data_IF_054657576280
#
_entry.id   IF_054657576280
#
_cell.length_a   1.000
_cell.length_b   1.000
_cell.length_c   1.000
_cell.angle_alpha   90.00
_cell.angle_beta   90.00
_cell.angle_gamma   90.00
#
_symmetry.space_group_name_H-M   'P 1'
#
loop_
_entity.id
_entity.type
_entity.pdbx_description
1 polymer ?
#
# COMPACT_ATOMS: atom_id res chain seq x y z
N UNK A 1 19.29 -50.05 16.87
CA UNK A 1 18.93 -48.45 16.19
C UNK A 1 19.37 -48.25 15.33
N UNK A 2 18.13 -48.51 14.41
CA UNK A 2 18.23 -47.89 12.72
C UNK A 2 18.85 -46.27 12.51
N UNK A 3 20.00 -46.56 11.90
CA UNK A 3 20.31 -45.06 11.50
C UNK A 3 19.13 -44.63 10.86
N UNK A 4 18.37 -43.37 10.52
CA UNK A 4 17.38 -43.16 9.78
C UNK A 4 17.85 -42.56 8.42
N UNK A 5 17.88 -42.77 7.47
CA UNK A 5 18.40 -42.55 5.71
C UNK A 5 18.05 -40.67 5.85
N UNK A 6 18.90 -40.27 6.73
CA UNK A 6 18.68 -38.71 6.31
C UNK A 6 18.93 -38.63 4.58
N UNK A 7 17.78 -37.72 4.01
CA UNK A 7 18.21 -37.46 2.84
C UNK A 7 19.64 -36.35 3.01
N UNK A 8 20.51 -36.28 1.53
CA UNK A 8 21.24 -35.44 0.94
C UNK A 8 20.77 -33.94 1.81
N UNK A 9 21.58 -33.10 3.37
CA UNK A 9 21.30 -32.22 3.41
C UNK A 9 21.24 -30.81 1.95
N UNK A 10 21.93 -31.21 0.87
CA UNK A 10 22.02 -30.08 -0.53
C UNK A 10 20.52 -30.14 -0.97
N UNK A 11 19.99 -31.03 -0.71
CA UNK A 11 18.36 -31.08 -1.34
C UNK A 11 17.23 -30.86 -0.32
N UNK A 12 17.48 -30.79 0.81
CA UNK A 12 16.71 -30.94 1.84
C UNK A 12 15.56 -29.28 1.49
N UNK A 13 14.11 -29.64 1.55
CA UNK A 13 13.50 -28.82 0.70
C UNK A 13 13.50 -27.39 1.89
N UNK A 14 13.21 -27.67 3.24
CA UNK A 14 13.39 -26.61 4.40
C UNK A 14 14.77 -25.63 3.81
N UNK A 15 15.68 -26.06 3.37
CA UNK A 15 16.43 -25.24 3.20
C UNK A 15 16.66 -24.68 1.70
N UNK A 16 16.33 -25.56 0.96
CA UNK A 16 16.35 -24.99 -0.47
C UNK A 16 14.75 -23.87 -0.43
N UNK A 17 13.80 -23.80 0.16
CA UNK A 17 13.10 -22.71 0.70
C UNK A 17 13.79 -21.25 0.80
N UNK A 18 15.03 -21.39 1.87
CA UNK A 18 15.89 -20.63 2.72
C UNK A 18 16.47 -19.76 1.79
N UNK A 19 17.68 -20.87 0.82
CA UNK A 19 18.23 -20.04 -0.33
C UNK A 19 17.39 -19.44 -1.37
N UNK A 20 16.36 -19.78 -1.85
CA UNK A 20 15.19 -18.74 -2.41
C UNK A 20 14.86 -17.73 -2.11
N UNK A 21 14.14 -17.56 -0.32
CA UNK A 21 14.11 -16.70 0.35
C UNK A 21 15.12 -15.47 0.20
N UNK A 22 16.21 -15.96 0.46
CA UNK A 22 17.59 -15.08 0.92
C UNK A 22 17.46 -14.13 -0.39
N UNK A 23 16.92 -13.94 -1.65
CA UNK A 23 17.14 -13.35 -3.07
C UNK A 23 18.88 -13.38 -3.13
N UNK A 24 19.34 -14.22 -3.23
CA UNK A 24 20.88 -14.13 -3.01
C UNK A 24 21.64 -14.57 -4.69
N UNK A 25 20.61 -16.19 -5.31
CA UNK A 25 20.64 -16.33 -5.48
C UNK A 25 20.15 -15.43 -7.39
N UNK A 26 21.35 -15.60 -8.14
CA UNK A 26 21.24 -15.13 -9.66
C UNK A 26 21.48 -12.78 -9.56
N UNK A 27 21.55 -12.62 -8.36
CA UNK A 27 21.13 -11.12 -7.74
C UNK A 27 22.76 -10.97 -7.85
N UNK A 28 22.91 -9.23 -8.58
CA UNK A 28 23.73 -8.52 -8.50
C UNK A 28 24.96 -8.24 -7.85
N UNK A 29 26.30 -8.00 -7.85
CA UNK A 29 27.17 -7.53 -6.84
C UNK A 29 26.59 -6.64 -5.74
N UNK A 30 27.23 -7.23 -4.84
CA UNK A 30 26.63 -6.18 -3.61
C UNK A 30 28.20 -5.62 -2.79
N UNK A 31 28.56 -4.55 -2.51
CA UNK A 31 29.70 -3.74 -1.78
C UNK A 31 29.90 -4.55 -0.35
N UNK A 32 28.62 -4.52 0.05
CA UNK A 32 28.88 -5.38 1.42
C UNK A 32 29.47 -6.94 1.42
N UNK A 33 29.17 -7.80 0.04
CA UNK A 33 29.76 -8.88 0.41
C UNK A 33 31.22 -8.84 -0.10
N UNK A 34 30.92 -7.81 -1.61
CA UNK A 34 32.63 -7.45 -1.54
C UNK A 34 33.83 -7.33 -0.99
N UNK A 35 33.43 -6.37 0.06
CA UNK A 35 34.08 -5.78 0.61
C UNK A 35 34.40 -7.12 1.86
N UNK A 36 33.72 -7.75 2.64
CA UNK A 36 34.45 -8.87 3.32
C UNK A 36 35.06 -9.82 2.97
N UNK A 37 34.93 -10.34 1.15
CA UNK A 37 35.44 -11.60 1.00
C UNK A 37 37.16 -10.50 0.30
N UNK A 38 37.13 -8.92 0.17
CA UNK A 38 38.72 -8.54 -0.04
C UNK A 38 39.16 -8.30 1.35
N UNK A 39 38.45 -8.07 2.51
CA UNK A 39 38.95 -8.29 3.61
C UNK A 39 39.83 -9.39 4.10
N UNK A 40 38.78 -10.76 4.07
CA UNK A 40 39.30 -12.22 4.09
C UNK A 40 40.41 -12.41 3.23
N UNK A 41 40.54 -12.33 1.85
CA UNK A 41 41.56 -12.62 1.12
C UNK A 41 43.10 -11.60 1.18
N UNK A 42 42.82 -10.72 2.01
CA UNK A 42 44.10 -9.98 2.28
C UNK A 42 44.31 -10.10 3.79
N UNK A 43 43.67 -10.50 4.69
CA UNK A 43 44.10 -10.33 6.21
C UNK A 43 44.68 -11.78 6.39
N UNK A 44 43.94 -13.13 5.53
CA UNK A 44 44.19 -13.68 5.31
C UNK A 44 45.64 -14.46 4.69
N UNK A 45 45.60 -13.40 3.75
CA UNK A 45 46.92 -13.94 2.58
C UNK A 45 46.94 -14.66 1.97
N UNK A 46 45.32 -15.21 1.07
CA UNK A 46 45.14 -15.98 0.17
C UNK A 46 44.87 -15.41 -1.00
N UNK A 47 44.75 -15.98 -2.42
CA UNK A 47 44.47 -15.74 -4.09
C UNK A 47 42.78 -15.47 -3.83
N UNK A 48 42.20 -16.26 -3.44
CA UNK A 48 40.54 -16.08 -3.61
C UNK A 48 40.20 -16.15 -2.04
N UNK A 49 38.85 -15.49 -2.63
CA UNK A 49 37.65 -15.69 -0.84
C UNK A 49 36.40 -15.59 -1.74
N UNK A 50 35.97 -16.07 -1.01
CA UNK A 50 34.24 -16.47 -2.13
C UNK A 50 32.80 -16.07 -0.57
N UNK A 51 31.88 -15.75 -1.20
CA UNK A 51 30.61 -16.01 -0.52
C UNK A 51 29.97 -16.34 -1.45
N UNK A 52 28.97 -17.85 -1.25
CA UNK A 52 28.54 -18.75 -2.19
C UNK A 52 27.13 -19.05 -1.67
N UNK A 53 26.36 -19.36 -2.24
CA UNK A 53 25.06 -19.70 -2.12
C UNK A 53 24.78 -20.79 -2.82
N UNK A 54 24.35 -22.33 -2.34
CA UNK A 54 24.40 -23.54 -2.62
C UNK A 54 22.68 -23.91 -3.35
N UNK A 55 22.36 -24.14 -4.35
CA UNK A 55 21.23 -24.62 -4.57
C UNK A 55 21.25 -26.15 -4.98
N UNK A 56 20.34 -27.10 -5.37
CA UNK A 56 20.18 -28.00 -5.79
C UNK A 56 21.25 -28.58 -7.14
N UNK A 57 21.88 -27.68 -7.75
CA UNK A 57 22.65 -27.75 -8.91
C UNK A 57 23.36 -27.34 -9.11
N UNK A 58 23.95 -26.06 -8.42
CA UNK A 58 24.99 -25.66 -8.50
C UNK A 58 25.45 -24.65 -7.22
N UNK A 59 26.75 -24.24 -7.17
CA UNK A 59 27.12 -22.85 -5.96
C UNK A 59 27.58 -21.36 -6.79
N UNK A 60 26.54 -20.79 -6.57
CA UNK A 60 26.25 -19.43 -7.15
C UNK A 60 27.26 -18.61 -5.82
N UNK A 61 28.08 -18.00 -6.94
CA UNK A 61 29.08 -16.96 -6.22
C UNK A 61 28.93 -15.41 -5.96
N UNK A 62 28.33 -15.29 -4.82
CA UNK A 62 27.58 -13.46 -4.60
C UNK A 62 28.81 -12.51 -4.37
N UNK A 63 29.76 -13.07 -4.13
CA UNK A 63 30.69 -12.51 -4.02
C UNK A 63 32.03 -13.58 -4.22
N UNK A 64 33.19 -13.03 -4.79
CA UNK A 64 34.46 -13.72 -5.51
C UNK A 64 35.31 -12.43 -5.64
N UNK A 65 36.26 -12.34 -4.49
CA UNK A 65 37.47 -12.01 -4.30
C UNK A 65 38.99 -12.69 -5.55
N UNK A 66 39.57 -12.19 -6.07
CA UNK A 66 40.86 -12.65 -7.24
C UNK A 66 40.20 -13.40 -8.59
N UNK A 67 38.61 -13.12 -9.17
CA UNK A 67 37.99 -13.74 -9.95
C UNK A 67 37.82 -12.20 -10.82
N UNK A 68 38.20 -12.22 -11.98
CA UNK A 68 37.60 -11.41 -12.94
C UNK A 68 36.22 -11.06 -12.79
N UNK A 69 35.88 -9.45 -12.91
CA UNK A 69 34.65 -9.26 -13.03
C UNK A 69 33.99 -9.57 -14.31
N UNK A 70 34.74 -10.16 -15.36
CA UNK A 70 33.91 -10.61 -16.47
C UNK A 70 33.72 -12.42 -16.31
N UNK A 71 34.65 -12.51 -15.37
CA UNK A 71 34.41 -14.47 -15.28
C UNK A 71 33.31 -15.35 -14.84
N UNK A 72 33.53 -16.24 -14.16
CA UNK A 72 32.76 -16.92 -14.19
C UNK A 72 31.65 -16.79 -12.98
N UNK A 73 30.73 -17.01 -12.55
CA UNK A 73 29.79 -16.51 -11.02
C UNK A 73 29.58 -17.35 -10.75
N UNK A 74 29.39 -19.14 -10.81
CA UNK A 74 29.15 -20.21 -10.48
C UNK A 74 29.96 -21.53 -10.85
N UNK A 75 29.87 -22.20 -10.58
CA UNK A 75 30.37 -23.72 -11.13
C UNK A 75 29.17 -24.93 -10.20
N UNK A 76 29.43 -25.76 -10.99
CA UNK A 76 28.32 -26.88 -10.49
C UNK A 76 28.50 -27.43 -9.04
N UNK A 77 27.32 -28.16 -8.34
CA UNK A 77 27.32 -28.24 -7.48
C UNK A 77 28.77 -30.00 -7.52
N UNK A 78 29.21 -30.21 -7.98
CA UNK A 78 29.78 -31.43 -7.96
C UNK A 78 31.26 -30.79 -8.05
N UNK A 79 31.53 -29.84 -8.65
CA UNK A 79 32.71 -28.98 -8.52
C UNK A 79 32.83 -28.26 -6.81
N UNK A 80 31.88 -27.76 -6.78
CA UNK A 80 31.82 -26.76 -5.50
C UNK A 80 32.56 -27.42 -4.33
N UNK A 81 33.35 -26.91 -3.58
CA UNK A 81 33.41 -27.31 -1.90
C UNK A 81 32.63 -26.67 -1.47
N UNK A 82 31.97 -26.17 -1.60
CA UNK A 82 30.82 -25.69 -0.76
C UNK A 82 29.93 -26.64 -0.62
N UNK A 83 29.63 -27.23 -1.02
CA UNK A 83 28.61 -28.48 -0.86
C UNK A 83 29.10 -29.23 0.17
N UNK A 84 30.44 -29.92 0.82
CA UNK A 84 31.19 -29.92 2.41
C UNK A 84 30.66 -29.43 3.39
N UNK A 85 30.26 -28.08 3.26
CA UNK A 85 29.82 -27.23 4.30
C UNK A 85 28.50 -27.34 4.63
N UNK A 86 28.15 -27.49 3.21
CA UNK A 86 26.31 -27.56 3.46
C UNK A 86 25.93 -29.15 3.86
N UNK A 87 26.54 -30.09 3.54
CA UNK A 87 26.32 -31.29 3.84
C UNK A 87 26.84 -31.80 5.25
N UNK A 88 27.85 -31.20 5.73
CA UNK A 88 28.24 -31.15 7.23
C UNK A 88 27.53 -30.52 8.10
N UNK A 89 27.25 -29.21 7.80
CA UNK A 89 26.29 -28.02 8.33
C UNK A 89 27.36 -27.65 9.54
N UNK A 90 28.51 -27.59 9.13
CA UNK A 90 29.62 -27.25 10.26
C UNK A 90 30.83 -26.67 9.11
N UNK A 91 31.80 -25.89 9.78
CA UNK A 91 32.72 -25.53 8.75
C UNK A 91 33.70 -26.95 8.70
N UNK A 92 34.24 -26.86 6.82
CA UNK A 92 35.56 -27.73 6.69
C UNK A 92 36.38 -26.65 5.85
N UNK A 93 37.74 -27.53 6.89
CA UNK A 93 39.42 -27.08 6.69
C UNK A 93 40.00 -28.02 5.69
N UNK A 94 40.55 -27.61 4.90
CA UNK A 94 41.38 -28.75 3.98
C UNK A 94 42.84 -27.96 3.54
N UNK A 95 43.70 -28.96 4.34
CA UNK A 95 44.87 -28.10 4.53
C UNK A 95 46.00 -28.56 2.86
N UNK A 96 45.57 -29.17 2.36
CA UNK A 96 45.75 -29.65 0.82
C UNK A 96 44.67 -30.70 0.38
N UNK A 97 44.23 -30.65 -0.62
CA UNK A 97 42.90 -30.85 -1.36
C UNK A 97 43.59 -31.88 -2.31
N UNK A 98 44.31 -32.01 -2.38
CA UNK A 98 45.14 -33.07 -3.46
C UNK A 98 45.10 -34.44 -2.57
N UNK A 99 45.34 -34.46 -1.40
CA UNK A 99 45.24 -35.88 -0.58
C UNK A 99 44.35 -36.33 0.67
N UNK A 100 43.57 -34.83 1.11
CA UNK A 100 42.44 -34.81 1.66
C UNK A 100 41.63 -36.30 1.22
N UNK A 101 40.74 -36.86 1.73
CA UNK A 101 39.96 -38.57 1.79
C UNK A 101 38.62 -37.13 0.98
N UNK A 102 38.48 -36.44 1.67
CA UNK A 102 36.58 -35.67 1.21
C UNK A 102 36.90 -35.02 0.08
N UNK A 103 38.12 -34.62 -0.64
CA UNK A 103 38.27 -33.62 -1.48
C UNK A 103 39.02 -34.01 -2.51
N UNK A 104 40.29 -34.95 -2.73
CA UNK A 104 40.79 -35.28 -3.67
C UNK A 104 40.56 -35.80 -4.54
N UNK A 105 39.28 -36.15 -5.16
CA UNK A 105 38.48 -36.56 -6.30
C UNK A 105 37.58 -35.39 -7.10
N UNK A 106 37.64 -34.16 -6.08
CA UNK A 106 36.76 -33.29 -6.33
C UNK A 106 37.18 -32.56 -7.19
N UNK A 107 36.68 -32.08 -9.04
CA UNK A 107 37.47 -31.88 -10.11
C UNK A 107 38.14 -30.32 -9.79
N UNK A 108 37.60 -29.63 -9.37
CA UNK A 108 38.12 -28.28 -9.08
C UNK A 108 39.63 -28.40 -8.16
N UNK A 109 40.45 -29.30 -7.98
CA UNK A 109 41.41 -29.86 -7.65
C UNK A 109 42.12 -29.29 -9.06
N UNK A 110 41.98 -29.84 -9.82
CA UNK A 110 42.48 -30.03 -11.23
C UNK A 110 42.39 -28.99 -11.87
N UNK A 111 41.19 -28.51 -12.18
CA UNK A 111 40.12 -27.38 -13.50
C UNK A 111 40.70 -25.86 -12.53
N UNK A 112 40.76 -25.90 -11.42
CA UNK A 112 40.85 -24.43 -10.74
C UNK A 112 41.94 -24.24 -10.21
N UNK A 113 43.18 -25.53 -9.43
CA UNK A 113 43.86 -25.99 -8.83
C UNK A 113 44.38 -25.52 -7.79
N UNK A 114 42.62 -25.69 -6.97
CA UNK A 114 42.79 -25.66 -5.84
C UNK A 114 43.60 -26.79 -4.92
N UNK A 115 44.19 -26.08 -4.12
CA UNK A 115 45.23 -26.98 -3.04
C UNK A 115 44.78 -26.89 -1.51
N UNK A 116 44.60 -25.68 -0.92
CA UNK A 116 43.76 -25.36 0.51
C UNK A 116 42.51 -24.73 0.26
N UNK A 117 41.76 -25.03 1.28
CA UNK A 117 40.24 -24.43 1.06
C UNK A 117 39.94 -24.56 2.97
N UNK A 118 39.18 -23.49 3.41
CA UNK A 118 38.60 -23.09 4.35
C UNK A 118 37.11 -22.39 3.99
N UNK A 119 36.27 -23.08 4.53
CA UNK A 119 34.43 -22.57 4.31
C UNK A 119 33.84 -22.60 5.78
N UNK A 120 33.53 -21.78 5.75
CA UNK A 120 32.69 -21.56 7.05
C UNK A 120 30.98 -21.26 6.90
N UNK A 121 30.12 -22.13 7.56
CA UNK A 121 28.60 -21.78 6.92
C UNK A 121 28.31 -20.46 6.49
N UNK A 122 27.41 -19.86 6.26
CA UNK A 122 26.61 -18.96 5.63
C UNK A 122 25.35 -19.12 5.82
N UNK A 123 24.66 -18.92 7.22
CA UNK A 123 23.35 -19.27 7.64
C UNK A 123 22.40 -18.04 7.46
N UNK A 124 21.39 -18.84 6.88
CA UNK A 124 19.78 -17.91 6.81
C UNK A 124 19.48 -16.95 7.94
N UNK A 125 18.61 -16.77 8.21
CA UNK A 125 17.88 -16.10 9.15
C UNK A 125 17.73 -17.04 10.45
N UNK A 126 16.78 -18.13 9.99
CA UNK A 126 16.59 -19.61 10.88
C UNK A 126 17.53 -20.53 11.28
N UNK A 127 18.60 -20.10 10.27
CA UNK A 127 19.96 -21.23 10.99
C UNK A 127 20.13 -22.42 9.93
N UNK A 128 19.92 -22.22 8.95
CA UNK A 128 19.82 -22.84 7.43
C UNK A 128 21.10 -22.64 6.62
N UNK A 129 22.13 -23.57 6.56
CA UNK A 129 23.30 -23.51 5.70
C UNK A 129 23.14 -23.11 4.39
N UNK A 130 22.87 -22.05 4.04
CA UNK A 130 22.57 -21.99 2.46
C UNK A 130 23.82 -21.81 1.91
N UNK A 131 25.33 -21.67 2.46
CA UNK A 131 26.17 -22.32 1.42
C UNK A 131 27.52 -21.97 2.67
N UNK A 132 28.59 -21.06 1.85
CA UNK A 132 29.51 -20.82 2.70
C UNK A 132 30.30 -19.48 2.31
N UNK A 133 31.00 -19.38 3.75
CA UNK A 133 32.01 -17.94 3.26
C UNK A 133 33.30 -18.71 3.48
N UNK A 134 34.23 -18.73 2.61
CA UNK A 134 35.20 -19.33 2.28
C UNK A 134 36.88 -18.95 1.60
N UNK A 135 37.54 -19.50 2.26
CA UNK A 135 38.93 -18.94 1.48
C UNK A 135 39.97 -19.78 0.69
N UNK A 136 40.82 -19.97 -0.17
CA UNK A 136 41.31 -20.64 -1.22
C UNK A 136 42.47 -20.22 -1.63
N UNK A 137 43.55 -21.01 -1.59
CA UNK A 137 44.89 -21.60 -1.92
C UNK A 137 45.38 -22.47 -2.92
N UNK A 138 46.14 -22.24 -3.81
CA UNK A 138 46.56 -22.85 -4.73
C UNK A 138 47.66 -23.63 -4.68
N UNK A 139 48.34 -23.20 -2.99
CA UNK A 139 49.25 -24.09 -2.39
C UNK A 139 49.01 -24.77 -1.45
N UNK A 140 49.15 -25.61 -0.78
CA UNK A 140 49.14 -26.53 0.47
C UNK A 140 49.46 -25.62 1.66
N UNK A 141 48.11 -25.19 2.30
CA UNK A 141 48.12 -23.89 3.52
C UNK A 141 48.68 -24.66 4.93
N UNK A 142 48.59 -24.42 5.93
CA UNK A 142 48.30 -24.80 7.28
C UNK A 142 47.23 -23.32 7.71
N UNK A 143 45.98 -23.99 8.18
CA UNK A 143 45.19 -22.90 8.49
C UNK A 143 45.76 -22.33 9.60
N UNK A 144 46.00 -21.22 10.37
CA UNK A 144 46.16 -20.90 11.72
C UNK A 144 45.10 -20.69 12.66
N UNK A 145 45.09 -20.44 13.65
CA UNK A 145 43.73 -20.36 14.59
C UNK A 145 42.95 -18.89 14.41
N UNK A 146 44.19 -18.22 14.37
CA UNK A 146 43.88 -16.64 13.49
C UNK A 146 42.84 -17.02 12.42
N UNK A 147 43.66 -17.42 11.33
CA UNK A 147 43.34 -16.85 10.43
C UNK A 147 41.22 -17.77 9.67
N UNK A 148 41.43 -18.85 10.96
CA UNK A 148 39.72 -19.42 10.96
C UNK A 148 38.98 -18.30 12.04
N UNK A 149 39.81 -17.52 12.97
CA UNK A 149 38.73 -16.63 13.53
C UNK A 149 38.36 -15.59 12.82
N UNK A 150 39.05 -15.01 11.93
CA UNK A 150 38.80 -14.15 10.90
C UNK A 150 37.87 -14.42 10.02
N UNK A 151 38.10 -15.65 9.73
CA UNK A 151 37.06 -16.63 8.55
C UNK A 151 35.42 -16.46 9.23
N UNK A 152 35.59 -17.25 10.51
CA UNK A 152 34.30 -17.13 11.13
C UNK A 152 33.85 -16.17 11.85
N UNK A 153 34.88 -15.02 11.82
CA UNK A 153 33.75 -13.10 12.04
C UNK A 153 33.38 -12.80 10.80
N UNK A 154 34.13 -12.88 10.13
CA UNK A 154 33.27 -12.66 8.48
C UNK A 154 32.33 -13.44 7.99
N UNK A 155 32.19 -14.42 8.32
CA UNK A 155 31.42 -15.67 8.10
C UNK A 155 29.83 -15.25 8.64
N UNK A 156 29.99 -14.77 9.82
CA UNK A 156 29.15 -14.31 11.01
C UNK A 156 28.35 -12.82 10.32
N UNK A 157 29.30 -12.01 9.59
CA UNK A 157 29.09 -11.04 9.39
C UNK A 157 28.17 -10.77 7.90
N UNK A 158 28.99 -12.03 7.51
CA UNK A 158 27.94 -12.07 5.93
C UNK A 158 26.52 -12.82 6.26
N UNK A 159 26.33 -13.45 7.66
CA UNK A 159 25.00 -14.05 7.85
C UNK A 159 24.36 -12.89 8.44
N UNK A 160 24.63 -12.21 8.71
CA UNK A 160 23.52 -11.13 9.03
C UNK A 160 22.93 -10.09 8.06
N UNK A 161 23.98 -9.79 7.60
CA UNK A 161 23.38 -9.16 6.26
C UNK A 161 22.55 -10.13 5.54
N UNK A 162 23.07 -11.46 5.09
CA UNK A 162 21.70 -12.08 5.02
C UNK A 162 20.48 -12.21 5.45
N UNK A 163 20.28 -12.32 6.93
CA UNK A 163 18.80 -12.12 7.34
C UNK A 163 18.49 -10.91 7.80
N UNK A 164 19.33 -9.43 8.07
CA UNK A 164 18.74 -8.14 7.49
C UNK A 164 18.01 -8.21 5.92
N UNK A 165 19.00 -8.45 5.14
CA UNK A 165 18.12 -7.94 3.45
C UNK A 165 16.82 -9.23 3.68
N UNK A 166 16.71 -10.07 4.36
CA UNK A 166 14.99 -10.91 4.22
C UNK A 166 14.73 -10.28 5.23
N UNK A 167 14.40 -9.49 6.63
CA UNK A 167 13.51 -8.95 6.95
C UNK A 167 12.90 -7.92 6.49
N UNK A 168 13.94 -6.62 5.74
CA UNK A 168 13.46 -5.98 4.92
C UNK A 168 13.10 -6.43 3.82
N UNK A 169 13.05 -7.16 2.94
CA UNK A 169 12.14 -7.93 2.16
C UNK A 169 10.76 -8.04 2.35
N UNK A 170 10.77 -9.02 4.07
CA UNK A 170 9.68 -9.71 4.45
C UNK A 170 8.72 -8.34 4.50
N UNK A 171 9.44 -7.25 5.64
CA UNK A 171 8.76 -6.23 5.85
C UNK A 171 7.61 -5.21 4.58
N UNK A 172 8.98 -5.12 3.81
CA UNK A 172 8.41 -4.63 2.77
C UNK A 172 7.15 -5.14 2.04
N UNK A 173 6.88 -5.98 1.39
CA UNK A 173 6.38 -7.03 0.89
C UNK A 173 4.69 -7.38 1.93
N UNK A 174 5.08 -7.41 3.81
CA UNK A 174 3.91 -7.55 4.26
C UNK A 174 3.08 -6.49 4.02
N UNK A 175 3.65 -4.50 4.15
CA UNK A 175 3.15 -3.54 3.62
C UNK A 175 2.51 -3.56 2.83
N UNK A 176 3.03 -3.92 1.65
CA UNK A 176 2.05 -3.75 0.20
C UNK A 176 1.06 -4.62 0.59
N UNK A 177 0.95 -5.65 1.04
CA UNK A 177 -0.20 -6.70 1.25
C UNK A 177 -1.17 -5.73 2.04
N UNK A 178 -0.66 -5.14 3.35
CA UNK A 178 -1.87 -4.66 4.07
C UNK A 178 -2.17 -3.48 3.38
N UNK A 179 -1.27 -2.52 2.98
CA UNK A 179 -1.99 -1.10 1.15
C UNK A 179 -3.11 -2.06 0.60
N UNK A 180 -2.85 -2.92 -0.30
CA UNK A 180 -3.50 -3.38 -1.08
C UNK A 180 -5.05 -4.04 -0.16
N UNK A 181 -4.82 -4.60 0.73
CA UNK A 181 -6.25 -4.93 1.90
C UNK A 181 -6.80 -3.66 1.80
N UNK A 182 -6.49 -2.97 2.47
CA UNK A 182 -6.99 -1.68 3.01
C UNK A 182 -7.81 -0.96 1.94
N UNK A 183 -6.89 -0.95 0.77
CA UNK A 183 -7.74 -0.21 -0.47
C UNK A 183 -8.47 -0.87 -0.98
N UNK A 184 -8.50 -2.06 -1.05
CA UNK A 184 -10.02 -3.12 -1.54
C UNK A 184 -10.92 -3.05 -0.86
N UNK A 185 -10.82 -3.03 0.62
CA UNK A 185 -11.54 -2.65 1.54
C UNK A 185 -12.79 -1.70 1.76
N UNK A 186 -11.29 -0.57 1.22
CA UNK A 186 -11.90 0.65 1.26
C UNK A 186 -13.14 0.90 -0.05
N UNK A 187 -12.53 0.33 -1.21
CA UNK A 187 -13.54 0.77 -2.48
C UNK A 187 -14.84 -0.52 -2.03
N UNK A 188 -14.89 -1.36 -1.29
CA UNK A 188 -15.83 -1.70 -1.39
C UNK A 188 -17.23 -1.02 -0.63
N UNK A 189 -16.56 0.09 0.29
CA UNK A 189 -17.17 0.55 1.15
C UNK A 189 -18.44 2.13 0.47
N UNK A 190 -17.36 1.80 -0.95
CA UNK A 190 -17.75 3.11 -2.09
C UNK A 190 -19.11 2.57 -3.01
N UNK A 191 -20.22 3.32 -3.13
CA UNK A 191 -20.69 2.98 -4.12
C UNK A 191 -19.98 2.19 -5.48
N UNK A 192 -19.70 0.75 -6.03
CA UNK A 192 -18.86 0.63 -7.22
C UNK A 192 -19.27 1.09 -8.25
N UNK A 193 -20.46 1.76 -8.16
CA UNK A 193 -21.15 2.63 -9.82
C UNK A 193 -22.02 3.40 -9.60
N UNK A 194 -22.05 4.91 -9.36
CA UNK A 194 -23.03 5.99 -9.47
C UNK A 194 -24.21 5.39 -10.22
N UNK A 195 -25.18 5.40 -9.51
CA UNK A 195 -26.68 5.05 -10.65
C UNK A 195 -26.79 5.73 -11.80
N UNK A 196 -27.05 5.41 -12.91
CA UNK A 196 -27.25 6.50 -13.90
C UNK A 196 -28.41 6.53 -13.62
N UNK A 197 -29.00 8.34 -13.63
CA UNK A 197 -30.35 9.27 -13.72
C UNK A 197 -30.58 9.54 -15.07
N UNK A 198 -31.50 9.11 -15.44
CA UNK A 198 -32.00 9.86 -17.20
C UNK A 198 -32.91 11.70 -16.89
N UNK A 199 -31.67 12.27 -17.53
CA UNK A 199 -31.98 13.63 -17.22
C UNK A 199 -31.57 14.80 -16.13
N UNK A 200 -30.17 13.51 -15.65
CA UNK A 200 -29.39 14.42 -14.47
C UNK A 200 -27.64 13.91 -15.38
N UNK A 201 -26.75 14.49 -15.25
CA UNK A 201 -24.97 14.50 -14.97
C UNK A 201 -25.14 14.76 -13.53
N UNK A 202 -24.38 12.87 -13.37
CA UNK A 202 -23.49 13.12 -11.52
C UNK A 202 -22.20 12.75 -12.22
N UNK A 203 -21.51 13.32 -11.14
CA UNK A 203 -20.25 13.35 -11.48
C UNK A 203 -19.74 12.89 -10.05
N UNK A 204 -18.95 11.98 -9.43
CA UNK A 204 -18.44 12.29 -8.04
C UNK A 204 -16.79 11.51 -7.97
N UNK A 205 -16.12 12.11 -7.20
CA UNK A 205 -14.62 12.08 -7.13
C UNK A 205 -14.26 11.66 -5.77
N UNK A 206 -13.33 10.34 -5.49
CA UNK A 206 -13.18 10.05 -4.02
C UNK A 206 -11.55 9.61 -4.63
N UNK A 207 -10.74 10.61 -3.63
CA UNK A 207 -9.15 10.59 -3.01
C UNK A 207 -9.27 10.10 -2.13
N UNK A 208 -8.28 8.95 -1.92
CA UNK A 208 -8.02 8.34 -0.25
C UNK A 208 -6.52 9.12 0.48
N UNK A 209 -6.34 9.56 1.70
CA UNK A 209 -5.38 10.40 2.77
C UNK A 209 -4.34 9.12 2.32
N UNK A 210 -2.94 9.93 2.28
CA UNK A 210 -1.75 9.46 2.16
C UNK A 210 -1.24 8.00 1.31
N UNK A 211 -0.68 7.34 1.86
CA UNK A 211 -0.05 6.32 0.97
C UNK A 211 -1.30 4.56 0.76
N UNK A 212 -2.51 5.10 1.29
CA UNK A 212 -3.68 3.86 1.03
C UNK A 212 -3.50 2.54 1.81
N UNK A 213 -3.09 2.88 3.34
CA UNK A 213 -3.00 2.50 4.94
C UNK A 213 -4.14 2.70 5.50
N UNK A 214 -4.13 4.09 5.57
CA UNK A 214 -5.38 4.14 6.16
C UNK A 214 -7.42 4.08 5.33
N UNK A 215 -8.35 3.74 6.05
CA UNK A 215 -9.45 3.42 5.65
C UNK A 215 -9.90 4.91 6.26
N UNK A 216 -10.67 5.52 5.48
CA UNK A 216 -11.24 6.57 5.51
C UNK A 216 -12.76 6.78 5.58
N UNK A 217 -13.31 8.23 6.72
CA UNK A 217 -13.97 8.35 6.92
C UNK A 217 -14.71 8.91 5.71
N UNK A 218 -14.91 9.39 4.80
CA UNK A 218 -15.56 10.03 3.55
C UNK A 218 -16.65 9.36 2.89
N UNK A 219 -17.68 9.36 2.85
CA UNK A 219 -18.46 8.36 1.93
C UNK A 219 -19.78 9.63 1.13
N UNK A 220 -20.21 8.76 0.33
CA UNK A 220 -21.45 9.35 -0.74
C UNK A 220 -22.15 8.08 -1.74
N UNK A 221 -23.28 8.81 -1.72
CA UNK A 221 -24.37 7.57 -2.53
C UNK A 221 -25.07 8.37 -3.28
N UNK A 222 -25.95 8.01 -4.33
CA UNK A 222 -27.17 8.60 -5.02
C UNK A 222 -27.82 7.51 -5.27
N UNK A 223 -28.86 7.12 -4.90
CA UNK A 223 -29.83 5.94 -4.80
C UNK A 223 -31.35 6.42 -5.13
N UNK A 224 -32.25 5.18 -5.84
CA UNK A 224 -33.69 5.94 -6.07
C UNK A 224 -33.91 5.44 -4.73
N UNK A 225 -35.21 6.05 -3.97
CA UNK A 225 -35.89 5.82 -2.82
C UNK A 225 -37.35 5.83 -3.10
N UNK A 226 -37.86 6.35 -4.63
CA UNK A 226 -39.12 6.49 -4.78
C UNK A 226 -39.31 6.21 -6.00
N UNK A 227 -40.50 6.19 -7.03
CA UNK A 227 -41.03 5.94 -8.50
C UNK A 227 -40.12 7.02 -9.32
N UNK A 228 -40.41 8.44 -8.92
CA UNK A 228 -39.39 9.41 -9.09
C UNK A 228 -38.89 10.50 -8.00
N UNK A 229 -38.25 9.70 -6.85
CA UNK A 229 -37.37 10.36 -5.68
C UNK A 229 -36.12 10.08 -6.56
N UNK A 230 -34.81 10.54 -6.18
CA UNK A 230 -33.32 10.06 -5.79
C UNK A 230 -33.41 10.88 -4.73
N UNK A 231 -32.29 10.08 -3.91
CA UNK A 231 -31.66 10.56 -2.67
C UNK A 231 -29.98 10.39 -2.90
N UNK A 232 -29.77 11.40 -2.67
CA UNK A 232 -28.27 11.69 -2.40
C UNK A 232 -27.75 12.08 -1.21
N UNK A 233 -26.11 11.79 -1.15
CA UNK A 233 -25.80 11.75 0.60
C UNK A 233 -24.36 12.11 0.10
N UNK A 234 -23.93 12.70 0.74
CA UNK A 234 -22.29 12.88 1.03
C UNK A 234 -22.09 13.29 2.74
N UNK A 235 -20.89 12.63 3.25
CA UNK A 235 -20.75 12.80 4.43
C UNK A 235 -19.35 12.89 4.98
N UNK A 236 -18.77 12.83 6.28
CA UNK A 236 -17.23 12.43 6.64
C UNK A 236 -17.43 12.32 8.26
N UNK A 237 -16.82 11.03 8.50
CA UNK A 237 -16.83 10.35 9.96
C UNK A 237 -15.54 11.43 10.81
N UNK A 238 -15.58 11.67 11.33
CA UNK A 238 -14.64 12.34 12.25
C UNK A 238 -13.28 10.68 12.96
N UNK A 239 -11.88 11.15 12.39
CA UNK A 239 -11.06 10.11 12.55
C UNK A 239 -11.17 9.44 11.51
N UNK A 240 -10.00 8.40 11.92
CA UNK A 240 -9.87 7.58 10.65
C UNK A 240 -9.44 6.07 10.69
N UNK A 241 -9.38 5.00 10.11
CA UNK A 241 -9.24 3.51 10.45
C UNK A 241 -10.47 3.18 10.23
N UNK A 242 -10.51 1.52 10.68
CA UNK A 242 -11.69 0.73 10.84
C UNK A 242 -13.22 1.40 11.48
N UNK A 243 -13.02 1.93 12.63
CA UNK A 243 -14.07 2.35 13.45
C UNK A 243 -14.93 3.45 12.15
N UNK A 244 -13.35 4.93 11.87
CA UNK A 244 -14.42 5.70 11.03
C UNK A 244 -15.45 5.22 9.22
N UNK A 245 -14.62 4.09 9.12
CA UNK A 245 -15.15 3.40 8.00
C UNK A 245 -16.48 2.34 8.17
N UNK A 246 -16.22 1.96 9.69
CA UNK A 246 -17.33 1.32 9.65
C UNK A 246 -18.72 2.40 10.32
N UNK A 247 -18.77 3.51 10.65
CA UNK A 247 -19.28 4.53 11.18
C UNK A 247 -19.81 5.21 9.56
N UNK A 248 -19.43 5.14 8.65
CA UNK A 248 -19.42 5.74 7.17
C UNK A 248 -20.37 4.49 6.65
N UNK A 249 -20.08 3.02 7.05
CA UNK A 249 -21.33 2.34 6.36
C UNK A 249 -22.46 1.89 7.08
N UNK A 250 -22.30 2.57 8.41
CA UNK A 250 -23.73 2.45 8.84
C UNK A 250 -24.35 3.85 8.82
N UNK A 251 -23.64 5.06 8.34
CA UNK A 251 -24.52 5.93 7.91
C UNK A 251 -25.17 5.97 6.58
N UNK A 252 -24.30 5.18 6.03
CA UNK A 252 -25.05 5.08 4.72
C UNK A 252 -26.53 4.02 4.40
N UNK A 253 -26.49 3.23 5.32
CA UNK A 253 -26.99 2.44 4.78
C UNK A 253 -28.33 2.88 5.82
N UNK A 254 -28.78 3.71 7.23
CA UNK A 254 -29.32 4.43 7.86
C UNK A 254 -30.26 5.42 6.83
N UNK A 255 -29.19 6.00 5.95
CA UNK A 255 -29.89 7.03 5.43
C UNK A 255 -30.64 6.16 4.33
N UNK A 256 -30.23 5.06 3.71
CA UNK A 256 -31.20 4.71 2.35
C UNK A 256 -32.01 3.81 2.95
N UNK A 257 -31.99 3.17 3.97
CA UNK A 257 -33.59 2.68 5.02
C UNK A 257 -34.43 4.02 5.28
N UNK A 258 -33.81 5.18 5.81
CA UNK A 258 -34.44 5.70 6.44
C UNK A 258 -35.12 6.75 4.86
N UNK A 259 -34.28 7.33 3.57
CA UNK A 259 -35.43 7.40 2.60
C UNK A 259 -35.82 6.64 2.26
N UNK A 260 -36.15 5.54 2.41
CA UNK A 260 -37.35 4.27 1.73
C UNK A 260 -38.28 4.49 2.61
N UNK A 261 -38.94 5.52 3.82
CA UNK A 261 -39.66 5.87 5.03
C UNK A 261 -40.18 7.31 5.00
N UNK A 262 -39.62 8.11 4.60
CA UNK A 262 -39.81 9.52 4.76
C UNK A 262 -39.18 10.57 3.34
N UNK A 263 -39.99 11.49 3.33
CA UNK A 263 -39.26 12.68 2.14
C UNK A 263 -39.03 13.92 2.96
N UNK A 264 -38.91 13.79 4.30
CA UNK A 264 -37.96 14.45 4.79
C UNK A 264 -36.34 14.45 5.20
N UNK A 265 -35.56 14.77 5.03
CA UNK A 265 -34.19 14.52 4.75
C UNK A 265 -33.63 15.25 6.31
N UNK A 266 -34.27 16.11 7.27
CA UNK A 266 -33.70 16.51 8.37
C UNK A 266 -34.27 15.19 9.20
N UNK A 267 -35.43 14.32 9.01
CA UNK A 267 -35.55 13.48 9.94
C UNK A 267 -35.16 12.47 9.49
N UNK A 268 -34.67 12.24 7.99
CA UNK A 268 -33.24 11.09 7.96
C UNK A 268 -32.28 11.25 8.82
N UNK A 269 -31.51 12.65 9.28
CA UNK A 269 -30.56 12.81 9.66
C UNK A 269 -30.66 12.96 11.07
N UNK A 270 -31.82 12.94 11.90
CA UNK A 270 -31.92 12.15 12.64
C UNK A 270 -32.20 11.25 13.65
N UNK A 271 -33.02 10.28 12.78
CA UNK A 271 -32.84 8.56 13.22
C UNK A 271 -31.03 8.70 12.69
N UNK A 272 -30.27 9.06 12.23
CA UNK A 272 -29.21 8.79 12.17
C UNK A 272 -28.48 8.92 13.28
N UNK A 273 -28.83 10.43 13.94
CA UNK A 273 -28.34 10.84 14.71
C UNK A 273 -28.44 9.56 16.09
N UNK A 274 -29.67 9.71 16.42
CA UNK A 274 -30.22 8.53 17.11
C UNK A 274 -29.75 6.82 17.35
N UNK A 275 -29.26 6.85 16.27
CA UNK A 275 -29.10 5.29 15.54
C UNK A 275 -27.03 5.38 16.13
N UNK A 276 -26.52 6.56 16.30
CA UNK A 276 -25.29 6.63 16.11
C UNK A 276 -25.07 7.09 17.87
N UNK A 277 -25.74 8.23 18.60
CA UNK A 277 -25.69 8.40 20.07
C UNK A 277 -26.37 6.56 20.95
N UNK A 278 -27.34 6.17 19.93
CA UNK A 278 -27.51 4.54 20.85
C UNK A 278 -26.49 3.61 20.79
N UNK A 279 -25.33 3.88 20.03
CA UNK A 279 -24.23 2.66 19.82
C UNK A 279 -22.73 3.66 20.09
N UNK A 280 -22.89 4.86 20.80
CA UNK A 280 -22.25 5.36 21.14
C UNK A 280 -21.40 4.94 22.63
N UNK A 281 -21.79 3.94 22.95
CA UNK A 281 -21.22 3.34 24.21
C UNK A 281 -20.13 2.32 23.93
N UNK A 282 -20.27 2.28 22.54
CA UNK A 282 -18.48 1.44 21.74
C UNK A 282 -17.73 2.34 21.27
N UNK A 283 -18.11 3.57 20.86
CA UNK A 283 -17.44 4.99 19.53
C UNK A 283 -17.85 5.93 20.03
N UNK A 284 -17.21 6.88 20.95
CA UNK A 284 -17.43 8.41 20.98
C UNK A 284 -17.12 9.28 18.95
N UNK A 285 -17.13 8.75 18.30
CA UNK A 285 -17.67 9.34 17.15
C UNK A 285 -18.72 10.00 15.97
N UNK A 286 -18.51 11.24 15.70
CA UNK A 286 -19.75 12.05 15.29
C UNK A 286 -19.25 12.12 13.94
N UNK A 287 -19.93 12.30 13.28
CA UNK A 287 -20.16 12.55 11.46
C UNK A 287 -20.69 14.26 11.03
N UNK A 288 -20.51 14.41 10.12
CA UNK A 288 -20.72 15.53 9.29
C UNK A 288 -21.48 15.03 8.17
N UNK A 289 -23.20 15.14 7.24
CA UNK A 289 -23.44 14.80 6.46
C UNK A 289 -24.47 15.71 5.57
N UNK A 290 -24.58 15.82 4.04
CA UNK A 290 -25.71 16.49 3.31
C UNK A 290 -26.69 15.40 3.06
N UNK A 291 -27.57 15.53 3.25
CA UNK A 291 -28.93 14.41 2.75
C UNK A 291 -29.69 14.95 1.94
N UNK A 292 -30.22 14.66 0.97
CA UNK A 292 -30.83 15.71 -0.29
C UNK A 292 -31.76 14.41 -1.04
N UNK A 293 -32.76 14.92 -1.27
CA UNK A 293 -33.88 14.40 -2.27
C UNK A 293 -33.97 15.16 -3.29
N UNK A 294 -34.13 14.46 -4.82
CA UNK A 294 -34.19 15.12 -6.00
C UNK A 294 -35.08 14.20 -6.55
N UNK A 295 -35.82 15.52 -7.53
CA UNK A 295 -37.29 15.17 -8.22
C UNK A 295 -36.93 15.91 -9.59
N UNK A 296 -36.82 15.08 -10.50
CA UNK A 296 -36.82 15.69 -11.87
C UNK A 296 -38.06 16.06 -12.28
N UNK A 297 -38.37 17.12 -13.29
CA UNK A 297 -39.19 17.51 -14.41
C UNK A 297 -38.97 18.03 -15.81
N UNK A 298 -39.62 18.55 -16.38
CA UNK A 298 -39.22 18.96 -17.46
C UNK A 298 -38.79 20.07 -17.77
N UNK A 299 -38.19 20.85 -16.95
CA UNK A 299 -37.18 22.06 -17.03
C UNK A 299 -35.81 22.18 -16.17
N UNK A 300 -35.70 20.81 -15.64
CA UNK A 300 -34.72 20.63 -14.25
C UNK A 300 -34.88 19.90 -13.24
N UNK A 301 -34.78 19.93 -12.07
CA UNK A 301 -34.75 19.18 -10.56
C UNK A 301 -35.74 20.28 -9.60
N UNK A 302 -36.04 19.69 -8.83
CA UNK A 302 -35.99 20.05 -7.37
C UNK A 302 -35.11 19.50 -6.18
N UNK A 303 -34.46 19.79 -5.32
CA UNK A 303 -33.40 19.28 -4.47
C UNK A 303 -34.69 20.11 -3.22
N UNK A 304 -34.82 18.84 -2.29
CA UNK A 304 -34.60 19.68 -0.68
C UNK A 304 -33.34 18.58 -0.13
N UNK A 305 -33.01 19.26 0.22
CA UNK A 305 -31.99 18.97 1.48
C UNK A 305 -31.43 19.64 2.93
N UNK A 306 -31.21 18.73 3.82
CA UNK A 306 -30.52 18.57 4.66
C UNK A 306 -29.49 18.50 5.34
N UNK A 307 -28.85 19.50 6.32
CA UNK A 307 -27.62 19.65 6.59
C UNK A 307 -27.17 18.84 7.84
N UNK A 308 -26.47 17.91 8.41
CA UNK A 308 -25.37 17.56 9.43
C UNK A 308 -24.54 18.49 9.92
N UNK A 309 -24.13 19.71 10.06
CA UNK A 309 -22.98 20.35 10.86
C UNK A 309 -21.97 20.18 9.11
N UNK A 310 -22.01 19.56 7.65
CA UNK A 310 -21.52 19.30 6.60
C UNK A 310 -20.94 20.68 6.41
N UNK A 311 -19.69 20.75 5.67
CA UNK A 311 -19.27 21.99 4.86
C UNK A 311 -20.56 22.36 3.96
N UNK A 312 -20.94 23.45 3.65
CA UNK A 312 -22.10 24.19 2.95
C UNK A 312 -22.15 23.92 1.45
N UNK A 313 -23.27 23.42 0.16
CA UNK A 313 -22.63 23.42 -0.49
C UNK A 313 -22.56 24.04 -1.94
N UNK A 314 -22.43 24.20 -2.98
CA UNK A 314 -21.77 25.21 -4.11
C UNK A 314 -23.19 25.24 -5.20
N UNK A 315 -23.42 25.99 -5.55
CA UNK A 315 -24.75 26.09 -6.34
C UNK A 315 -23.81 26.90 -7.59
N UNK A 316 -23.63 26.99 -8.63
CA UNK A 316 -23.24 27.19 -9.66
C UNK A 316 -24.54 27.64 -10.88
N UNK A 317 -24.88 28.44 -10.85
CA UNK A 317 -26.26 28.73 -12.03
C UNK A 317 -25.43 28.87 -13.58
N UNK A 318 -26.50 28.69 -14.55
CA UNK A 318 -26.67 28.55 -16.10
C UNK A 318 -25.65 29.86 -16.18
N UNK A 319 -26.18 31.23 -15.88
CA UNK A 319 -25.61 32.08 -15.96
C UNK A 319 -23.70 32.54 -15.73
N UNK A 320 -23.11 31.46 -14.49
CA UNK A 320 -22.17 31.62 -14.17
C UNK A 320 -22.31 32.07 -12.77
N UNK A 321 -22.90 32.64 -12.26
CA UNK A 321 -23.40 33.06 -10.84
C UNK A 321 -23.33 31.78 -9.85
N UNK A 322 -22.38 32.24 -8.78
CA UNK A 322 -22.09 31.02 -7.75
C UNK A 322 -22.35 31.58 -6.38
N UNK A 323 -23.38 30.54 -5.95
CA UNK A 323 -23.73 30.62 -4.46
C UNK A 323 -23.07 29.72 -3.58
N UNK A 324 -23.13 29.56 -2.29
CA UNK A 324 -23.28 29.06 -1.22
C UNK A 324 -24.21 28.43 -0.71
N UNK A 325 -25.02 27.45 -0.69
CA UNK A 325 -26.38 26.79 -0.07
C UNK A 325 -25.89 26.75 1.46
N UNK A 326 -26.79 27.52 2.16
CA UNK A 326 -26.70 27.75 3.77
C UNK A 326 -27.60 26.63 3.98
N UNK A 327 -27.56 25.56 4.63
CA UNK A 327 -28.54 24.91 5.40
C UNK A 327 -28.37 24.63 6.86
N UNK A 328 -29.11 25.57 7.70
CA UNK A 328 -28.36 25.24 9.25
C UNK A 328 -28.95 23.76 9.73
N UNK A 329 -27.81 23.18 10.06
CA UNK A 329 -27.62 22.08 11.40
C UNK A 329 -26.67 21.66 12.22
N UNK A 330 -27.04 20.71 13.17
CA UNK A 330 -26.23 20.27 14.04
C UNK A 330 -25.12 19.03 14.06
N UNK A 331 -23.99 18.88 14.07
CA UNK A 331 -23.04 17.45 13.66
C UNK A 331 -23.79 16.25 14.33
N UNK A 332 -23.96 15.45 13.72
CA UNK A 332 -25.00 14.17 13.82
C UNK A 332 -23.67 13.23 14.58
N UNK A 333 -24.59 12.80 15.61
CA UNK A 333 -23.79 12.07 16.89
C UNK A 333 -23.44 12.95 17.67
N UNK A 334 -23.31 13.68 17.63
CA UNK A 334 -22.57 14.41 18.52
C UNK A 334 -23.52 14.66 20.27
N UNK A 335 -23.14 14.60 21.06
CA UNK A 335 -24.01 14.53 22.64
C UNK A 335 -24.82 15.91 22.37
N UNK A 336 -25.20 16.79 21.76
CA UNK A 336 -25.22 17.90 21.53
C UNK A 336 -27.18 17.70 21.10
N UNK A 337 -28.14 18.33 21.12
CA UNK A 337 -29.71 18.38 20.98
C UNK A 337 -29.18 18.80 19.27
N UNK A 338 -30.06 17.43 18.16
CA UNK A 338 -29.96 17.56 17.30
C UNK A 338 -30.85 18.97 16.70
N UNK A 339 -30.45 18.96 15.63
CA UNK A 339 -31.41 20.15 14.76
C UNK A 339 -30.85 20.28 13.33
N UNK A 340 -32.01 20.36 12.17
CA UNK A 340 -31.70 20.14 10.66
C UNK A 340 -32.64 20.82 10.48
N UNK A 341 -32.70 22.29 9.91
CA UNK A 341 -33.68 23.05 8.79
C UNK A 341 -33.75 22.57 7.44
N UNK A 342 -34.58 22.05 6.68
CA UNK A 342 -34.57 21.36 5.58
C UNK A 342 -34.91 23.26 4.21
N UNK A 343 -33.79 22.95 3.19
CA UNK A 343 -33.60 24.01 2.19
C UNK A 343 -33.84 23.55 1.02
N UNK A 344 -34.85 24.21 0.22
CA UNK A 344 -35.19 23.94 -0.96
C UNK A 344 -34.60 24.93 -2.22
N UNK A 345 -33.96 23.50 -3.12
CA UNK A 345 -33.03 24.23 -4.17
C UNK A 345 -34.02 23.87 -5.51
N UNK A 346 -34.06 25.12 -6.53
CA UNK A 346 -34.61 24.95 -8.13
C UNK A 346 -33.32 24.82 -8.58
N UNK A 347 -32.95 23.63 -8.93
CA UNK A 347 -31.71 23.77 -10.39
C UNK A 347 -32.62 23.79 -11.76
N UNK A 348 -32.41 24.49 -13.00
CA UNK A 348 -32.41 24.43 -14.23
C UNK A 348 -31.77 23.65 -15.15
N UNK A 349 -31.70 23.47 -16.78
CA UNK A 349 -30.76 22.91 -17.00
C UNK A 349 -29.72 24.32 -17.35
N UNK A 350 -28.09 23.55 -17.38
CA UNK A 350 -26.63 24.40 -17.13
C UNK A 350 -26.55 24.60 -15.46
N UNK A 351 -27.30 24.71 -14.30
CA UNK A 351 -26.91 24.68 -13.42
C UNK A 351 -26.63 23.65 -12.76
N UNK A 352 -26.14 23.70 -11.80
CA UNK A 352 -25.42 22.41 -11.25
C UNK A 352 -25.14 22.79 -9.35
N UNK A 353 -25.31 21.62 -8.78
CA UNK A 353 -24.75 21.62 -7.15
C UNK A 353 -23.38 20.69 -7.26
N UNK A 354 -22.78 21.68 -6.35
CA UNK A 354 -21.35 20.73 -6.19
C UNK A 354 -21.35 20.79 -4.17
N UNK A 355 -21.39 19.24 -3.96
CA UNK A 355 -21.11 18.83 -2.11
C UNK A 355 -19.76 18.11 -1.84
N UNK A 356 -19.03 18.18 -1.14
CA UNK A 356 -17.66 18.12 -1.06
C UNK A 356 -17.66 17.83 0.52
N UNK A 357 -16.13 17.32 0.79
CA UNK A 357 -16.06 16.94 2.33
C UNK A 357 -14.73 17.88 2.73
N UNK A 358 -14.38 18.17 3.94
CA UNK A 358 -13.53 19.36 4.56
C UNK A 358 -12.11 18.84 4.30
N UNK A 359 -11.61 17.65 3.95
CA UNK A 359 -10.48 17.43 3.02
C UNK A 359 -9.85 18.39 1.91
N UNK A 360 -10.91 18.54 0.95
CA UNK A 360 -10.94 19.59 -0.14
C UNK A 360 -10.99 21.36 0.38
N UNK A 361 -11.63 21.69 0.97
CA UNK A 361 -11.17 22.97 2.20
C UNK A 361 -10.35 23.20 3.06
N UNK A 362 -9.75 21.94 3.12
CA UNK A 362 -8.73 21.90 4.73
C UNK A 362 -7.27 21.36 3.72
N UNK A 363 -7.80 21.14 2.50
CA UNK A 363 -5.55 21.07 1.66
C UNK A 363 -4.75 22.41 2.61
N UNK A 364 -3.69 21.46 2.65
CA UNK A 364 -2.73 22.56 3.10
C UNK A 364 -1.75 23.04 2.29
N UNK A 365 -1.74 24.08 2.19
CA UNK A 365 0.14 24.48 1.95
C UNK A 365 0.49 25.46 2.65
N UNK A 366 2.21 25.24 2.94
CA UNK A 366 2.27 26.53 3.95
C UNK A 366 1.76 26.85 5.34
N UNK A 367 1.09 25.66 6.06
CA UNK A 367 -0.07 26.15 6.92
C UNK A 367 -1.41 27.09 6.69
N UNK A 368 -1.51 27.20 5.34
CA UNK A 368 -2.66 27.83 4.84
C UNK A 368 -3.30 26.97 4.30
N UNK A 369 -5.13 27.05 4.60
CA UNK A 369 -5.60 26.29 3.80
C UNK A 369 -6.09 26.64 2.61
N UNK A 370 -6.77 25.76 1.90
CA UNK A 370 -6.84 26.27 0.36
C UNK A 370 -8.20 26.67 0.40
N UNK A 371 -9.19 26.90 1.57
CA UNK A 371 -10.83 27.50 1.67
C UNK A 371 -11.32 27.19 0.66
N UNK A 372 -12.45 27.39 0.84
CA UNK A 372 -14.04 27.76 0.35
C UNK A 372 -13.91 28.37 -0.62
N UNK A 373 -12.93 29.64 -0.71
CA UNK A 373 -13.38 30.51 -1.46
C UNK A 373 -12.41 29.78 -2.75
N UNK A 374 -11.46 29.42 -2.54
CA UNK A 374 -10.65 28.53 -3.53
C UNK A 374 -11.32 27.45 -4.38
N UNK A 375 -12.38 26.75 -3.75
CA UNK A 375 -13.17 26.01 -4.51
C UNK A 375 -14.14 26.52 -5.26
N UNK A 376 -14.94 27.28 -4.56
CA UNK A 376 -15.89 29.02 -5.64
C UNK A 376 -15.53 28.75 -6.99
N UNK A 377 -13.82 29.48 -6.94
CA UNK A 377 -12.77 29.75 -7.69
C UNK A 377 -12.56 29.19 -8.32
N UNK A 378 -12.31 27.72 -8.41
CA UNK A 378 -12.90 26.51 -9.28
C UNK A 378 -13.71 25.72 -10.08
N UNK A 379 -14.71 25.94 -9.14
CA UNK A 379 -16.28 26.01 -9.85
C UNK A 379 -16.45 27.12 -10.95
N UNK A 380 -16.19 27.99 -10.98
CA UNK A 380 -16.36 29.69 -11.60
C UNK A 380 -15.08 29.54 -12.87
N UNK A 381 -14.38 28.59 -13.20
CA UNK A 381 -13.85 28.60 -14.28
C UNK A 381 -14.61 27.71 -15.08
N UNK A 382 -15.74 26.92 -15.00
CA UNK A 382 -16.44 25.56 -15.40
C UNK A 382 -17.48 26.68 -15.89
N UNK A 383 -18.33 26.02 -17.12
CA UNK A 383 -19.82 26.24 -17.53
C UNK A 383 -20.23 25.00 -17.96
N UNK A 384 -21.36 25.45 -19.03
CA UNK A 384 -22.64 24.85 -18.50
C UNK A 384 -21.84 23.29 -19.52
N UNK A 385 -21.22 23.50 -20.16
CA UNK A 385 -20.49 22.29 -21.07
C UNK A 385 -19.88 21.33 -20.53
N UNK A 386 -19.38 21.55 -19.11
CA UNK A 386 -18.32 20.69 -18.42
C UNK A 386 -19.35 19.86 -17.70
N UNK A 387 -19.11 18.53 -17.55
CA UNK A 387 -19.32 17.36 -17.44
C UNK A 387 -18.83 17.34 -15.62
N UNK A 388 -20.30 17.05 -14.90
CA UNK A 388 -20.32 16.78 -13.31
C UNK A 388 -19.40 15.78 -13.06
N UNK A 389 -18.55 15.09 -14.04
CA UNK A 389 -17.44 13.91 -13.60
C UNK A 389 -15.66 15.46 -13.83
N UNK A 390 -15.98 15.89 -15.08
CA UNK A 390 -14.59 16.84 -15.20
C UNK A 390 -14.86 17.77 -13.98
N UNK A 391 -15.88 18.55 -13.18
CA UNK A 391 -15.90 19.20 -12.45
C UNK A 391 -15.64 18.27 -11.16
N UNK A 392 -15.78 17.47 -11.02
CA UNK A 392 -15.38 16.54 -9.34
C UNK A 392 -13.81 16.74 -9.78
N UNK A 393 -13.16 15.90 -10.86
CA UNK A 393 -11.75 15.55 -11.55
C UNK A 393 -11.88 16.91 -11.27
N UNK A 394 -11.81 18.27 -11.30
CA UNK A 394 -11.15 19.59 -11.42
C UNK A 394 -10.69 20.40 -10.02
N UNK A 395 -12.17 20.04 -9.44
CA UNK A 395 -12.02 20.54 -7.95
C UNK A 395 -10.73 19.73 -7.26
N UNK A 396 -10.53 18.31 -6.63
CA UNK A 396 -9.84 17.22 -6.48
C UNK A 396 -8.45 17.76 -6.63
N UNK A 397 -8.24 17.72 -7.96
CA UNK A 397 -6.60 18.27 -8.96
C UNK A 397 -6.08 19.81 -8.31
N UNK A 398 -7.41 20.57 -8.50
CA UNK A 398 -7.06 21.65 -7.61
C UNK A 398 -6.45 21.62 -6.44
N UNK A 399 -7.63 20.80 -5.23
CA UNK A 399 -6.61 20.78 -3.87
C UNK A 399 -5.54 20.10 -3.82
N UNK A 400 -5.03 18.71 -4.56
CA UNK A 400 -4.10 18.09 -4.57
C UNK A 400 -2.85 19.00 -5.01
N UNK A 401 -3.25 19.55 -6.20
CA UNK A 401 -2.22 20.42 -6.44
C UNK A 401 -1.74 21.56 -5.12
N UNK A 402 -2.62 22.57 -4.70
CA UNK A 402 -2.59 23.52 -3.65
C UNK A 402 -1.44 22.72 -2.43
N UNK A 403 -1.81 21.18 -2.41
CA UNK A 403 -1.27 20.58 -1.05
C UNK A 403 0.13 20.04 -1.31
N UNK A 404 0.79 19.48 -2.32
CA UNK A 404 1.68 19.54 -2.65
C UNK A 404 1.41 17.72 -3.66
N UNK A 405 0.96 17.49 -3.91
CA UNK A 405 0.02 16.72 -4.68
C UNK A 405 0.03 15.15 -3.33
N UNK A 406 0.24 15.49 -2.86
CA UNK A 406 -0.36 14.11 -1.96
C UNK A 406 -1.66 14.49 -0.74
N UNK A 407 -2.55 13.74 -0.80
CA UNK A 407 -3.78 14.22 0.06
C UNK A 407 -3.41 13.76 1.32
N UNK A 408 -3.46 14.64 2.85
CA UNK A 408 -3.18 14.40 3.71
C UNK A 408 -4.60 13.79 4.60
N UNK A 409 -5.92 14.25 3.51
CA UNK A 409 -6.88 13.92 4.82
C UNK A 409 -7.58 13.42 2.89
N UNK A 410 -9.04 12.54 3.30
CA UNK A 410 -9.67 11.99 2.52
C UNK A 410 -10.60 13.11 1.96
N UNK A 411 -10.95 13.14 0.41
CA UNK A 411 -11.12 14.45 -0.37
C UNK A 411 -12.49 13.56 -1.59
N UNK A 412 -13.72 14.00 -0.97
CA UNK A 412 -14.85 13.37 -1.90
C UNK A 412 -15.56 14.60 -2.29
N UNK A 413 -16.04 14.38 -3.58
CA UNK A 413 -16.80 15.78 -4.22
C UNK A 413 -18.29 14.98 -5.17
N UNK A 414 -18.88 15.45 -4.90
CA UNK A 414 -20.16 14.70 -5.62
C UNK A 414 -20.81 16.33 -6.43
N UNK A 415 -21.33 15.84 -7.47
CA UNK A 415 -21.44 17.28 -8.73
C UNK A 415 -22.72 16.70 -8.64
N UNK A 416 -23.87 17.37 -8.91
CA UNK A 416 -24.92 16.87 -9.93
C UNK A 416 -25.88 17.85 -10.44
N UNK A 417 -26.13 17.84 -12.14
CA UNK A 417 -26.47 18.61 -13.12
C UNK A 417 -27.29 18.49 -13.60
N UNK A 418 -29.07 18.58 -13.78
CA UNK A 418 -30.06 18.85 -14.77
C UNK A 418 -29.02 18.69 -16.14
N UNK A 419 -29.68 17.47 -17.05
CA UNK A 419 -29.46 17.89 -18.58
C UNK A 419 -31.13 18.01 -19.33
N UNK A 420 -30.57 18.54 -20.63
CA UNK A 420 -32.36 18.45 -21.18
C UNK A 420 -32.80 17.36 -21.33
N UNK A 421 -33.84 16.77 -21.64
CA UNK A 421 -34.12 15.94 -21.58
C UNK A 421 -34.64 15.38 -23.27
N UNK A 422 -35.01 16.72 -23.48
CA UNK A 422 -35.25 16.82 -25.17
C UNK A 422 -33.71 16.47 -26.54
N UNK A 423 -32.68 15.92 -25.74
CA UNK A 423 -31.57 15.75 -27.16
C UNK A 423 -31.63 14.10 -27.46
N UNK A 424 -32.31 13.39 -26.86
CA UNK A 424 -32.25 11.94 -26.91
C UNK A 424 -33.70 11.96 -27.89
N UNK A 425 -34.22 12.20 -28.77
CA UNK A 425 -34.64 11.26 -30.29
C UNK A 425 -34.00 10.00 -30.78
#
# INVERSE_FOLDING_TARGET
MTAAAHGDPVLEPTRLEAVVASGLLDSERESAFDDLTALAATVIGVPFAFVTVVDDQRSFWKSAFGIPSDGPHENSLEESFCQYVVRSQDEVIVFDAAIDARTRTNPSVRSMGVRAWAGVPLRGPTGEVLGSFCAVDTVPKKWSQADLDVLRTLARSASREVALRTAVSEEHEARLRAELLAHTLQQSLLPPVLTQVEGLDIGAYFQPAGHGLELGGDFYDVFQSGSDVWTFVIGDVCGKGIDAARIATLARYTVGAGAMRTQDPSQVLAWLHETLIARAASSDRFLTAIVGYLRLDADGCNILLANGGHVPAIVRRANGDITTLDAPGAIVGSFMPFYSSPVELRLGAGDSIVLYTDGISEARSNGIMFGEDAVRGVVATTNDATSSVELTRRIVQAALAYEGGTAQDDMAVLALKPTDRQLRC
#
